data_IF_913213749730
#
_entry.id   IF_913213749730
#
_cell.length_a   1.000
_cell.length_b   1.000
_cell.length_c   1.000
_cell.angle_alpha   90.00
_cell.angle_beta   90.00
_cell.angle_gamma   90.00
#
_symmetry.space_group_name_H-M   'P 1'
#
loop_
_entity.id
_entity.type
_entity.pdbx_description
1 polymer ?
#
# COMPACT_ATOMS: atom_id res chain seq x y z
N UNK A 1 8.16 -36.68 7.60
CA UNK A 1 7.11 -36.47 8.08
C UNK A 1 7.63 -36.88 9.45
N UNK A 2 7.53 -36.43 10.28
CA UNK A 2 7.93 -36.84 11.87
C UNK A 2 6.82 -37.76 12.51
N UNK A 3 7.05 -38.81 13.33
CA UNK A 3 6.01 -39.72 13.63
C UNK A 3 6.12 -38.86 15.10
N UNK A 4 4.31 -38.47 15.31
CA UNK A 4 3.68 -37.22 15.68
C UNK A 4 3.30 -38.24 17.22
N UNK A 5 2.78 -39.36 17.11
CA UNK A 5 2.43 -40.39 18.64
C UNK A 5 3.92 -40.75 18.96
N UNK A 6 5.03 -40.59 18.19
CA UNK A 6 6.64 -40.93 18.99
C UNK A 6 6.68 -39.88 19.46
N UNK A 7 6.90 -38.42 19.06
CA UNK A 7 7.25 -37.08 19.46
C UNK A 7 6.26 -36.59 20.92
N UNK A 8 4.61 -37.46 21.05
CA UNK A 8 4.31 -36.99 21.84
C UNK A 8 3.32 -38.01 22.28
N UNK A 9 4.11 -38.96 23.29
CA UNK A 9 3.61 -40.36 24.06
C UNK A 9 2.74 -40.21 25.05
N UNK A 10 2.34 -38.92 25.68
CA UNK A 10 1.96 -38.29 26.67
C UNK A 10 0.75 -37.45 26.24
N UNK A 11 0.41 -36.76 24.85
CA UNK A 11 -0.54 -36.45 24.74
C UNK A 11 -1.42 -37.14 24.13
N UNK A 12 -2.76 -36.69 24.09
CA UNK A 12 -3.85 -38.03 23.55
C UNK A 12 -4.71 -36.52 22.58
N UNK A 13 -4.37 -36.97 21.05
CA UNK A 13 -4.89 -36.15 20.07
C UNK A 13 -6.68 -35.84 20.31
N UNK A 14 -7.02 -34.33 20.07
CA UNK A 14 -8.06 -33.87 20.32
C UNK A 14 -8.57 -33.47 18.60
N UNK A 15 -9.82 -34.42 18.47
CA UNK A 15 -10.83 -34.54 16.82
C UNK A 15 -10.57 -33.13 16.70
N UNK A 16 -11.23 -32.63 15.79
CA UNK A 16 -12.01 -31.57 15.53
C UNK A 16 -13.65 -31.67 15.32
N UNK A 17 -14.40 -30.50 16.26
CA UNK A 17 -15.72 -30.69 16.79
C UNK A 17 -16.13 -30.90 15.47
N UNK A 18 -17.24 -31.51 14.78
CA UNK A 18 -18.42 -31.73 13.89
C UNK A 18 -19.79 -31.61 14.60
N UNK A 19 -20.28 -30.74 15.45
CA UNK A 19 -21.28 -29.82 16.08
C UNK A 19 -21.12 -28.50 15.67
N UNK A 20 -22.74 -28.44 15.37
CA UNK A 20 -24.08 -29.53 14.98
C UNK A 20 -23.88 -30.37 13.21
N UNK A 21 -24.53 -31.50 13.91
CA UNK A 21 -24.61 -32.29 12.73
C UNK A 21 -25.85 -31.96 11.69
N UNK A 22 -25.73 -32.14 10.53
CA UNK A 22 -23.95 -32.40 9.72
C UNK A 22 -23.66 -30.65 9.55
N UNK A 23 -22.31 -31.16 9.54
CA UNK A 23 -20.94 -30.34 9.08
C UNK A 23 -21.26 -29.88 7.82
N UNK A 24 -21.17 -28.64 7.87
CA UNK A 24 -21.32 -27.73 6.70
C UNK A 24 -19.97 -27.04 6.04
N UNK A 25 -19.75 -27.19 5.19
CA UNK A 25 -18.23 -27.01 4.11
C UNK A 25 -17.27 -27.30 4.90
N UNK A 26 -17.56 -28.84 4.97
CA UNK A 26 -16.70 -29.93 5.36
C UNK A 26 -15.55 -30.09 4.65
N UNK A 27 -14.04 -30.27 5.06
CA UNK A 27 -13.37 -30.38 4.04
C UNK A 27 -12.71 -31.90 4.07
N UNK A 28 -12.75 -32.91 3.07
CA UNK A 28 -12.21 -33.99 3.58
C UNK A 28 -10.39 -33.61 3.55
N UNK A 29 -10.00 -34.00 4.61
CA UNK A 29 -8.48 -33.46 5.13
C UNK A 29 -7.86 -35.32 4.90
N UNK A 30 -6.28 -34.93 4.66
CA UNK A 30 -5.85 -35.77 4.59
C UNK A 30 -5.96 -36.59 5.96
N UNK A 31 -5.38 -37.99 6.12
CA UNK A 31 -4.99 -38.57 7.26
C UNK A 31 -3.95 -37.82 8.28
N UNK A 32 -2.80 -37.60 7.11
CA UNK A 32 -1.79 -36.42 8.20
C UNK A 32 -2.17 -35.31 8.79
N UNK A 33 -2.86 -34.53 7.69
CA UNK A 33 -3.41 -33.22 8.00
C UNK A 33 -4.30 -33.32 9.45
N UNK A 34 -4.80 -34.22 9.73
CA UNK A 34 -5.97 -34.45 10.57
C UNK A 34 -5.17 -34.72 12.21
N UNK A 35 -4.62 -35.83 11.78
CA UNK A 35 -3.38 -36.10 12.94
C UNK A 35 -2.18 -34.64 13.36
N UNK A 36 -1.83 -34.03 12.53
CA UNK A 36 -0.87 -32.69 12.64
C UNK A 36 -1.89 -31.74 13.82
N UNK A 37 -3.20 -31.29 13.19
CA UNK A 37 -3.87 -30.62 13.88
C UNK A 37 -4.88 -31.39 14.93
N UNK A 38 -5.09 -32.71 15.23
CA UNK A 38 -5.52 -33.24 16.31
C UNK A 38 -4.52 -32.87 17.69
N UNK A 39 -3.18 -32.78 17.65
CA UNK A 39 -2.15 -32.93 18.32
C UNK A 39 -2.10 -32.00 18.60
N UNK A 40 -2.09 -30.48 17.50
CA UNK A 40 -1.99 -29.27 17.83
C UNK A 40 -3.39 -28.30 18.78
N UNK A 41 -4.66 -29.29 18.51
CA UNK A 41 -5.89 -28.68 19.32
C UNK A 41 -5.26 -29.46 20.52
N UNK A 42 -4.94 -30.67 20.69
CA UNK A 42 -4.27 -30.95 22.53
C UNK A 42 -3.76 -30.24 23.10
N UNK A 43 -2.35 -29.72 22.45
CA UNK A 43 -1.37 -29.08 22.53
C UNK A 43 -1.88 -27.43 23.27
N UNK A 44 -2.89 -26.75 22.73
CA UNK A 44 -3.22 -25.76 22.37
C UNK A 44 -4.33 -25.76 24.08
N UNK A 45 -5.05 -27.04 24.20
CA UNK A 45 -5.94 -26.85 25.05
C UNK A 45 -5.62 -27.01 26.43
N UNK A 46 -3.89 -27.82 26.59
CA UNK A 46 -3.42 -27.71 27.90
C UNK A 46 -2.61 -26.86 28.26
N UNK A 47 -2.45 -25.84 27.00
CA UNK A 47 -1.43 -24.46 26.68
C UNK A 47 0.29 -24.99 26.82
N UNK A 48 0.92 -25.91 26.65
CA UNK A 48 2.06 -26.50 26.68
C UNK A 48 2.77 -25.54 25.41
N UNK A 49 3.90 -24.69 26.04
CA UNK A 49 4.62 -23.66 25.13
C UNK A 49 6.06 -24.12 25.68
N UNK A 50 6.43 -25.40 24.18
CA UNK A 50 7.73 -25.46 24.29
C UNK A 50 8.45 -26.28 23.28
N UNK A 51 9.68 -26.43 22.96
CA UNK A 51 10.40 -26.86 21.71
C UNK A 51 9.46 -27.71 20.99
N UNK A 52 8.61 -28.86 21.27
CA UNK A 52 8.26 -29.62 20.67
C UNK A 52 6.58 -29.04 19.73
N UNK A 53 6.14 -28.39 20.45
CA UNK A 53 4.97 -27.43 19.86
C UNK A 53 5.81 -27.12 18.74
N UNK A 54 6.60 -26.38 19.18
CA UNK A 54 6.50 -24.59 18.44
C UNK A 54 7.30 -25.89 17.00
N UNK A 55 8.03 -26.93 17.39
CA UNK A 55 8.18 -28.18 15.87
C UNK A 55 6.68 -28.61 15.22
N UNK A 56 5.65 -28.37 15.99
CA UNK A 56 4.49 -29.32 15.53
C UNK A 56 4.04 -27.88 14.68
N UNK A 57 4.01 -26.92 15.06
CA UNK A 57 3.90 -25.56 14.45
C UNK A 57 3.93 -25.97 12.93
N UNK A 58 5.13 -25.91 12.81
CA UNK A 58 6.10 -26.21 11.47
C UNK A 58 5.57 -27.14 10.56
N UNK A 59 5.36 -28.21 11.20
CA UNK A 59 4.40 -29.15 10.51
C UNK A 59 2.77 -28.96 9.75
N UNK A 60 2.18 -28.08 11.01
CA UNK A 60 1.03 -27.72 10.41
C UNK A 60 0.82 -26.57 9.58
N UNK A 61 2.12 -25.48 9.45
CA UNK A 61 2.08 -24.56 8.67
C UNK A 61 2.80 -24.89 7.18
N UNK A 62 3.26 -25.97 7.13
CA UNK A 62 3.30 -26.84 5.88
C UNK A 62 2.75 -27.35 5.35
N UNK A 63 0.87 -27.48 5.71
CA UNK A 63 -0.08 -27.70 5.32
C UNK A 63 -1.22 -26.81 5.08
N UNK A 64 -1.06 -25.84 5.95
CA UNK A 64 -1.93 -24.37 5.60
C UNK A 64 -1.27 -23.67 6.61
N UNK A 65 -0.20 -22.99 5.56
CA UNK A 65 0.21 -21.30 5.90
C UNK A 65 -1.10 -20.23 6.31
N UNK A 66 -1.92 -20.59 6.10
CA UNK A 66 -3.03 -19.55 6.56
C UNK A 66 -3.88 -19.66 7.90
N UNK A 67 -3.31 -20.50 8.28
CA UNK A 67 -3.92 -20.80 10.14
C UNK A 67 -3.18 -19.93 10.44
N UNK A 68 -3.69 -19.04 11.28
CA UNK A 68 -3.84 -17.46 12.08
C UNK A 68 -3.70 -18.22 13.74
N UNK A 69 -3.87 -19.45 13.41
CA UNK A 69 -4.01 -19.71 15.03
C UNK A 69 -3.01 -20.62 15.43
N UNK A 70 -2.17 -21.66 14.29
CA UNK A 70 -0.74 -21.81 13.99
C UNK A 70 0.27 -21.08 14.42
N UNK A 71 0.35 -19.60 13.56
CA UNK A 71 1.28 -18.58 13.36
C UNK A 71 1.24 -17.93 15.05
N UNK A 72 -0.06 -17.78 15.52
CA UNK A 72 0.07 -16.87 16.90
C UNK A 72 0.53 -18.06 18.04
N UNK A 73 0.45 -19.45 17.41
CA UNK A 73 1.38 -20.59 18.96
C UNK A 73 2.17 -20.39 18.28
N UNK A 74 2.80 -20.56 17.58
CA UNK A 74 4.29 -20.45 16.85
C UNK A 74 5.02 -19.23 17.66
N UNK A 75 4.52 -17.82 17.26
CA UNK A 75 5.02 -17.24 18.16
C UNK A 75 5.03 -17.02 19.97
N UNK A 76 4.01 -17.41 20.39
CA UNK A 76 4.00 -17.57 21.87
C UNK A 76 5.08 -18.91 22.09
N UNK A 77 5.43 -19.88 21.33
CA UNK A 77 6.12 -20.83 21.62
C UNK A 77 7.81 -19.94 21.72
N UNK A 78 7.99 -19.13 20.64
CA UNK A 78 9.19 -18.60 20.60
C UNK A 78 9.30 -17.83 21.73
N UNK A 79 8.56 -17.38 21.73
CA UNK A 79 8.90 -16.36 23.09
C UNK A 79 9.00 -17.14 24.60
N UNK A 80 8.29 -17.98 24.40
CA UNK A 80 8.64 -19.07 25.66
C UNK A 80 9.65 -19.92 25.98
N UNK A 81 10.68 -20.14 24.90
CA UNK A 81 11.70 -20.38 24.86
C UNK A 81 12.34 -19.79 24.28
N UNK A 82 12.56 -18.76 24.20
CA UNK A 82 13.57 -17.46 23.81
C UNK A 82 13.77 -16.64 25.23
N UNK A 83 14.67 -16.34 25.56
CA UNK A 83 15.15 -15.27 26.48
C UNK A 83 15.76 -14.28 26.11
N UNK A 84 15.32 -12.83 26.76
CA UNK A 84 15.89 -11.49 26.01
C UNK A 84 17.10 -11.34 25.90
N UNK A 85 18.26 -12.09 26.67
CA UNK A 85 19.43 -12.36 26.82
C UNK A 85 20.16 -13.17 25.38
N UNK A 86 19.29 -14.17 24.99
CA UNK A 86 19.20 -15.25 24.27
C UNK A 86 17.99 -15.83 23.00
N UNK A 87 17.60 -14.29 22.78
CA UNK A 87 17.04 -14.41 21.06
C UNK A 87 18.43 -14.46 20.03
N UNK A 88 18.51 -15.96 19.61
CA UNK A 88 19.33 -16.08 19.21
C UNK A 88 19.15 -15.64 17.64
N UNK A 89 20.19 -14.52 17.12
CA UNK A 89 20.47 -13.78 15.81
C UNK A 89 19.86 -15.19 14.79
N UNK A 90 19.82 -16.27 14.85
CA UNK A 90 20.21 -17.29 14.29
C UNK A 90 18.80 -17.97 13.79
N UNK A 91 18.11 -18.57 15.38
CA UNK A 91 16.46 -18.66 15.50
C UNK A 91 15.91 -17.42 14.43
N UNK A 92 15.65 -16.48 14.94
CA UNK A 92 15.31 -15.26 14.12
C UNK A 92 15.04 -15.33 12.59
N UNK A 93 16.14 -15.47 12.03
CA UNK A 93 16.78 -15.87 10.68
C UNK A 93 16.53 -16.86 10.23
N UNK A 94 15.84 -18.18 10.87
CA UNK A 94 15.71 -19.37 10.45
C UNK A 94 14.58 -19.33 10.53
N UNK A 95 13.78 -18.83 11.68
CA UNK A 95 11.78 -18.25 11.06
C UNK A 95 11.70 -17.35 10.28
N UNK A 96 12.38 -16.12 10.01
CA UNK A 96 12.63 -15.57 8.83
C UNK A 96 12.32 -16.40 7.85
N UNK A 97 13.44 -16.95 7.44
CA UNK A 97 13.83 -17.82 6.27
C UNK A 97 12.44 -19.12 6.04
N UNK A 98 11.88 -19.79 7.09
CA UNK A 98 11.13 -20.33 6.92
C UNK A 98 9.51 -20.10 6.34
N UNK A 99 9.49 -18.03 7.02
CA UNK A 99 8.31 -18.00 6.20
C UNK A 99 8.36 -17.60 4.72
N UNK A 100 9.91 -17.37 4.51
CA UNK A 100 10.22 -17.21 3.06
C UNK A 100 10.25 -18.73 2.61
N UNK A 101 10.22 -19.71 2.70
CA UNK A 101 10.25 -20.74 2.24
C UNK A 101 8.56 -21.30 2.03
N UNK A 102 7.65 -21.20 2.77
CA UNK A 102 6.27 -20.67 2.76
C UNK A 102 5.56 -19.42 1.59
N UNK A 103 6.29 -19.05 1.74
CA UNK A 103 5.74 -17.65 0.99
C UNK A 103 6.00 -17.75 -0.82
N UNK A 104 7.16 -18.49 -0.79
CA UNK A 104 7.50 -18.41 -2.04
C UNK A 104 7.71 -17.57 -2.65
N UNK A 105 8.03 -17.54 -4.29
CA UNK A 105 8.62 -16.18 -5.26
C UNK A 105 7.84 -15.09 -4.93
N UNK A 106 6.10 -15.06 -5.25
CA UNK A 106 5.04 -14.34 -4.73
C UNK A 106 4.12 -14.40 -3.70
N UNK A 107 4.32 -14.11 -1.99
CA UNK A 107 4.07 -14.23 -1.12
C UNK A 107 3.05 -13.47 -0.92
N UNK A 108 1.51 -14.01 -1.00
CA UNK A 108 0.34 -13.18 -1.08
C UNK A 108 -0.28 -14.05 0.23
N UNK A 109 -0.07 -13.89 1.37
CA UNK A 109 -0.71 -14.33 2.96
C UNK A 109 -0.55 -13.40 4.13
N UNK A 110 -1.27 -13.21 4.48
CA UNK A 110 -1.34 -12.34 5.55
C UNK A 110 -0.68 -12.48 6.78
N UNK A 111 -0.61 -13.62 7.19
CA UNK A 111 0.00 -13.90 8.71
C UNK A 111 1.64 -14.61 8.34
N UNK A 112 1.95 -14.78 6.99
CA UNK A 112 3.34 -14.43 6.84
C UNK A 112 4.10 -13.46 6.67
N UNK A 113 3.54 -12.50 6.13
CA UNK A 113 4.49 -10.49 6.11
C UNK A 113 3.67 -10.41 7.74
N UNK A 114 2.93 -10.85 8.50
CA UNK A 114 2.47 -10.15 9.79
C UNK A 114 3.34 -11.02 11.15
N UNK A 115 3.77 -12.04 10.78
CA UNK A 115 4.84 -13.24 11.20
C UNK A 115 6.50 -12.55 11.15
N UNK A 116 6.55 -12.06 9.59
CA UNK A 116 8.10 -11.36 9.64
C UNK A 116 7.98 -9.97 10.69
N UNK A 117 6.69 -9.07 10.35
CA UNK A 117 6.89 -8.02 11.42
C UNK A 117 6.66 -8.65 12.93
N UNK A 118 6.10 -9.22 13.07
CA UNK A 118 6.06 -9.60 14.59
C UNK A 118 7.99 -9.84 15.08
N UNK A 119 8.40 -10.94 14.52
CA UNK A 119 10.03 -11.38 14.35
C UNK A 119 10.60 -9.69 14.27
N UNK A 120 10.55 -8.82 13.43
CA UNK A 120 11.58 -7.68 13.89
C UNK A 120 10.65 -6.80 14.87
N UNK A 121 9.94 -6.96 15.24
CA UNK A 121 9.72 -5.99 16.37
C UNK A 121 10.75 -6.58 17.71
N UNK A 122 10.70 -7.91 17.53
CA UNK A 122 11.79 -8.44 18.89
C UNK A 122 13.00 -7.85 18.22
N UNK A 123 13.90 -7.52 17.34
CA UNK A 123 14.78 -7.47 16.47
C UNK A 123 15.09 -6.43 15.65
N UNK A 124 14.60 -5.13 15.20
CA UNK A 124 14.85 -4.28 14.68
C UNK A 124 16.58 -4.44 14.22
N UNK A 125 17.56 -4.80 14.12
CA UNK A 125 18.69 -4.93 13.68
C UNK A 125 18.73 -5.78 12.40
N UNK A 126 17.76 -6.89 12.13
CA UNK A 126 17.83 -7.29 10.70
C UNK A 126 16.73 -6.90 10.14
N UNK A 127 16.40 -5.57 10.19
CA UNK A 127 15.55 -4.75 9.34
C UNK A 127 15.82 -4.43 7.75
N UNK A 128 17.47 -4.37 7.72
CA UNK A 128 18.24 -3.82 6.69
C UNK A 128 18.21 -5.33 5.95
N UNK A 129 18.11 -6.00 6.21
CA UNK A 129 18.02 -7.73 5.23
C UNK A 129 16.86 -8.23 5.06
N UNK A 130 15.59 -7.11 5.61
CA UNK A 130 14.19 -7.24 5.24
C UNK A 130 13.62 -6.47 4.03
N UNK A 131 14.22 -5.28 4.69
CA UNK A 131 14.33 -4.58 3.52
C UNK A 131 15.03 -5.03 1.98
N UNK A 132 15.83 -5.55 1.84
CA UNK A 132 16.42 -6.16 0.82
C UNK A 132 15.60 -7.19 0.36
N UNK A 133 15.06 -8.35 1.26
CA UNK A 133 14.38 -8.93 0.96
C UNK A 133 12.57 -8.84 0.32
N UNK A 134 12.22 -7.53 0.85
CA UNK A 134 11.11 -6.93 0.29
C UNK A 134 11.60 -6.59 -1.36
N UNK A 135 12.35 -6.42 -1.41
CA UNK A 135 13.34 -5.40 -2.52
C UNK A 135 13.01 -6.85 -3.52
N UNK A 136 13.42 -8.02 -3.61
CA UNK A 136 13.33 -9.02 -4.32
C UNK A 136 11.94 -9.37 -4.85
N UNK A 137 11.03 -9.55 -3.70
CA UNK A 137 9.51 -9.61 -3.77
C UNK A 137 9.34 -8.41 -4.55
N UNK A 138 9.03 -7.11 -4.77
CA UNK A 138 8.75 -6.37 -5.09
C UNK A 138 9.22 -5.99 -6.86
N UNK A 139 10.80 -7.01 -7.11
CA UNK A 139 11.31 -7.14 -8.45
C UNK A 139 10.50 -8.47 -9.39
N UNK A 140 9.86 -9.38 -8.58
CA UNK A 140 9.10 -10.84 -9.15
C UNK A 140 7.78 -9.76 -9.21
N UNK A 141 6.91 -9.01 -8.26
CA UNK A 141 5.41 -8.38 -8.17
C UNK A 141 5.80 -7.06 -7.79
N UNK A 142 5.82 -5.95 -8.62
CA UNK A 142 6.36 -4.88 -8.35
C UNK A 142 4.77 -3.94 -7.16
N UNK A 143 3.98 -4.36 -7.60
CA UNK A 143 2.57 -4.14 -6.90
C UNK A 143 2.10 -4.87 -5.92
N UNK A 144 2.86 -6.11 -5.39
CA UNK A 144 3.00 -6.53 -3.99
C UNK A 144 2.21 -5.75 -2.97
N UNK A 145 1.03 -5.48 -2.82
CA UNK A 145 0.46 -4.85 -1.44
C UNK A 145 1.10 -5.08 -0.12
N UNK A 146 1.22 -6.50 0.29
CA UNK A 146 1.80 -6.62 1.39
C UNK A 146 3.44 -6.15 1.34
N UNK A 147 4.52 -6.68 0.28
CA UNK A 147 5.38 -6.01 0.46
C UNK A 147 5.82 -4.78 0.90
N UNK A 148 4.63 -3.69 0.10
CA UNK A 148 4.62 -2.20 0.28
C UNK A 148 4.37 -2.24 1.42
N UNK A 149 3.12 -2.23 2.28
CA UNK A 149 2.83 -2.39 3.76
C UNK A 149 3.68 -2.19 4.40
N UNK A 150 4.31 -4.07 4.40
CA UNK A 150 5.69 -4.37 4.97
C UNK A 150 6.66 -2.83 5.11
N UNK A 151 7.51 -2.41 4.05
CA UNK A 151 8.47 -1.80 3.79
C UNK A 151 7.96 -0.51 4.45
N UNK A 152 6.82 -0.07 3.88
CA UNK A 152 5.91 1.22 5.35
C UNK A 152 6.34 1.20 6.34
N UNK A 153 6.12 0.46 6.95
CA UNK A 153 6.02 -0.55 8.14
C UNK A 153 7.20 -0.30 8.94
N UNK A 154 8.59 -1.03 8.28
CA UNK A 154 9.94 -0.81 8.64
C UNK A 154 10.60 0.13 8.54
N UNK A 155 10.60 1.19 7.34
CA UNK A 155 11.10 2.76 7.34
C UNK A 155 10.14 3.50 8.89
N UNK A 156 8.72 3.14 9.16
CA UNK A 156 8.33 4.59 9.95
C UNK A 156 8.46 3.93 11.41
N UNK A 157 8.93 2.29 11.78
CA UNK A 157 8.97 2.05 12.82
C UNK A 157 11.05 2.46 12.79
N UNK A 158 11.76 2.33 12.30
CA UNK A 158 12.99 2.47 12.33
C UNK A 158 13.27 4.12 12.56
N UNK A 159 12.24 5.29 11.40
CA UNK A 159 12.54 6.37 11.65
C UNK A 159 13.60 7.36 11.42
N UNK A 160 14.17 6.49 10.72
CA UNK A 160 15.89 7.58 10.83
C UNK A 160 15.79 8.75 9.00
N UNK A 161 16.54 9.75 9.31
CA UNK A 161 16.31 10.71 8.30
C UNK A 161 16.78 10.56 7.16
N UNK A 162 18.26 9.06 7.16
CA UNK A 162 18.90 8.83 5.50
C UNK A 162 18.15 7.45 5.22
N UNK A 163 17.06 6.97 5.80
CA UNK A 163 16.39 5.80 5.51
C UNK A 163 15.05 6.53 4.71
N UNK A 164 14.53 7.35 5.04
CA UNK A 164 13.90 8.36 4.88
C UNK A 164 14.07 8.90 3.30
N UNK A 165 15.23 9.61 3.11
CA UNK A 165 15.99 9.96 1.79
C UNK A 165 16.14 9.14 1.02
N UNK A 166 16.82 7.94 1.26
CA UNK A 166 16.95 6.39 0.17
C UNK A 166 15.41 5.51 0.47
N UNK A 167 14.43 6.02 0.64
CA UNK A 167 12.93 5.65 0.04
C UNK A 167 12.43 6.77 -1.08
N UNK A 168 13.28 7.67 -0.78
CA UNK A 168 12.29 8.78 -1.72
C UNK A 168 13.12 8.11 -3.31
N UNK A 169 14.53 8.25 -2.87
CA UNK A 169 14.96 7.32 -3.99
C UNK A 169 14.82 5.95 -4.70
N UNK A 170 14.40 5.30 -3.69
CA UNK A 170 14.26 3.69 -4.51
C UNK A 170 12.60 4.25 -4.69
N UNK A 171 11.60 4.95 -4.29
CA UNK A 171 10.60 5.03 -5.15
C UNK A 171 10.62 5.60 -6.38
N UNK A 172 11.51 6.59 -6.73
CA UNK A 172 12.24 6.90 -7.59
C UNK A 172 12.81 6.06 -8.91
N UNK A 173 13.33 4.68 -8.70
CA UNK A 173 13.44 4.23 -9.46
C UNK A 173 12.49 3.28 -10.08
N UNK A 174 11.86 2.81 -8.79
CA UNK A 174 10.61 2.04 -9.00
C UNK A 174 9.47 2.88 -10.03
N UNK A 175 9.86 3.74 -9.84
CA UNK A 175 9.20 4.90 -10.92
C UNK A 175 9.39 4.91 -12.63
N UNK A 176 10.64 5.35 -12.31
CA UNK A 176 11.10 5.00 -13.80
C UNK A 176 11.81 3.92 -13.82
N UNK A 177 11.72 2.55 -13.77
CA UNK A 177 11.41 1.15 -14.16
C UNK A 177 9.89 0.67 -14.72
N UNK A 178 8.78 1.42 -13.96
CA UNK A 178 7.61 1.50 -14.10
C UNK A 178 6.74 2.70 -14.31
N UNK A 179 6.64 3.93 -15.10
CA UNK A 179 5.65 4.95 -14.61
C UNK A 179 4.12 4.72 -14.18
N UNK A 180 3.94 3.80 -15.02
CA UNK A 180 2.52 3.54 -13.99
C UNK A 180 2.10 2.92 -13.00
N UNK A 181 3.60 2.26 -12.17
CA UNK A 181 3.48 1.88 -11.09
C UNK A 181 2.50 2.78 -9.83
N UNK A 182 1.71 3.05 -9.73
CA UNK A 182 0.58 3.72 -8.51
C UNK A 182 0.91 3.08 -7.20
N UNK A 183 1.77 1.71 -7.01
CA UNK A 183 2.59 1.83 -5.46
C UNK A 183 3.93 2.29 -5.27
N UNK A 184 4.45 2.51 -6.25
CA UNK A 184 5.70 3.40 -6.62
C UNK A 184 5.34 4.91 -5.91
N UNK A 185 4.58 5.50 -6.97
CA UNK A 185 3.69 6.74 -6.52
C UNK A 185 3.48 7.29 -5.29
N UNK A 186 2.80 5.82 -4.71
CA UNK A 186 1.99 6.30 -3.11
C UNK A 186 3.35 5.96 -2.15
N UNK A 187 4.33 4.93 -2.52
CA UNK A 187 5.87 4.77 -1.77
C UNK A 187 6.51 6.11 -1.51
N UNK A 188 6.57 7.01 -3.13
CA UNK A 188 7.01 8.45 -2.54
C UNK A 188 6.03 9.39 -1.86
N UNK A 189 4.99 9.31 -1.85
CA UNK A 189 4.16 10.19 -1.77
C UNK A 189 4.23 9.70 -0.08
N UNK A 190 4.42 8.94 0.48
CA UNK A 190 4.61 8.66 2.01
C UNK A 190 5.97 8.73 2.27
N UNK A 191 6.83 8.64 1.27
CA UNK A 191 8.58 8.84 2.21
C UNK A 191 8.47 10.73 2.24
N UNK A 192 8.35 11.68 1.06
CA UNK A 192 8.38 12.79 1.46
C UNK A 192 7.18 13.42 2.09
N UNK A 193 5.95 12.92 2.25
CA UNK A 193 5.08 13.57 3.14
C UNK A 193 5.25 13.20 4.70
N UNK A 194 5.13 11.83 5.07
CA UNK A 194 5.09 11.85 6.02
C UNK A 194 7.07 11.89 6.80
N UNK A 195 7.98 11.63 6.12
CA UNK A 195 9.86 11.99 6.29
C UNK A 195 9.61 13.62 6.29
N UNK A 196 8.71 14.46 6.20
CA UNK A 196 9.08 15.80 5.69
C UNK A 196 10.33 16.39 4.99
N UNK A 197 10.71 15.57 4.31
CA UNK A 197 11.66 15.66 3.53
C UNK A 197 11.73 17.10 2.02
N UNK A 198 10.77 16.06 1.61
CA UNK A 198 10.48 17.41 0.42
C UNK A 198 9.28 18.84 0.31
N UNK A 199 10.07 19.78 -0.28
CA UNK A 199 8.95 20.69 -0.54
C UNK A 199 7.86 20.44 -1.57
N UNK A 200 6.96 20.79 -1.32
CA UNK A 200 5.51 20.75 -2.04
C UNK A 200 5.70 21.13 -3.39
N UNK A 201 6.54 22.79 -3.68
CA UNK A 201 6.93 22.95 -4.76
C UNK A 201 7.84 21.70 -5.65
N UNK A 202 8.81 20.80 -5.08
CA UNK A 202 9.87 19.86 -5.81
C UNK A 202 8.99 18.69 -5.81
N UNK A 203 7.72 18.61 -5.19
CA UNK A 203 6.64 17.47 -5.38
C UNK A 203 5.62 17.18 -6.43
N UNK A 204 5.06 18.42 -6.20
CA UNK A 204 4.23 19.06 -7.44
C UNK A 204 4.99 19.35 -9.01
N UNK A 205 6.19 19.60 -9.12
CA UNK A 205 7.11 19.63 -10.09
C UNK A 205 7.45 18.33 -10.32
N UNK A 206 7.88 17.43 -9.59
CA UNK A 206 8.29 16.17 -10.07
C UNK A 206 6.90 15.18 -10.57
N UNK A 207 6.13 15.59 -10.43
CA UNK A 207 4.69 15.05 -10.80
C UNK A 207 3.98 15.87 -12.32
N UNK A 208 4.18 16.93 -12.46
CA UNK A 208 4.52 17.30 -13.52
C UNK A 208 5.38 16.67 -15.06
N UNK A 209 6.62 16.17 -14.10
CA UNK A 209 7.50 15.91 -14.75
C UNK A 209 6.79 14.18 -15.33
N UNK A 210 6.10 13.81 -14.42
CA UNK A 210 5.69 12.52 -14.74
C UNK A 210 4.86 12.44 -15.75
N UNK A 211 3.86 13.92 -15.52
CA UNK A 211 2.22 13.62 -16.38
C UNK A 211 2.71 14.23 -17.81
N UNK A 212 3.97 15.01 -18.13
CA UNK A 212 4.79 15.42 -19.48
C UNK A 212 5.44 14.13 -20.34
N UNK A 213 5.81 13.16 -19.74
CA UNK A 213 5.68 12.09 -19.73
C UNK A 213 5.35 11.20 -20.67
N UNK A 214 3.98 11.41 -19.98
CA UNK A 214 2.88 10.22 -20.26
C UNK A 214 1.47 10.77 -19.89
N UNK A 215 0.83 11.77 -20.46
CA UNK A 215 -0.35 12.05 -19.93
C UNK A 215 -1.37 11.47 -19.65
N UNK A 216 -1.49 10.04 -20.30
CA UNK A 216 -2.55 9.42 -20.37
C UNK A 216 -2.48 8.53 -18.68
N UNK A 217 -1.26 8.53 -17.97
CA UNK A 217 -0.76 7.69 -16.74
C UNK A 217 -1.31 8.42 -15.59
N UNK A 218 -2.54 8.11 -15.11
CA UNK A 218 -2.97 8.91 -14.03
C UNK A 218 -2.65 8.98 -12.72
N UNK A 219 -1.43 8.04 -12.46
CA UNK A 219 -0.89 8.27 -11.39
C UNK A 219 0.29 9.26 -10.89
N UNK A 220 0.96 10.03 -11.95
CA UNK A 220 1.41 11.41 -11.71
C UNK A 220 0.21 12.47 -11.70
N UNK A 221 -0.77 12.35 -12.18
CA UNK A 221 -1.90 13.50 -12.13
C UNK A 221 -2.49 13.42 -10.59
N UNK A 222 -3.04 11.83 -10.12
CA UNK A 222 -3.18 11.71 -8.76
C UNK A 222 -2.33 12.74 -7.77
N UNK A 223 -0.91 11.81 -7.72
CA UNK A 223 0.16 12.53 -6.83
C UNK A 223 0.02 13.79 -7.45
N UNK A 224 -0.03 14.65 -8.17
CA UNK A 224 0.05 16.55 -8.73
C UNK A 224 -1.20 16.59 -7.54
N UNK A 225 -2.56 16.05 -8.09
CA UNK A 225 -3.62 16.59 -7.18
C UNK A 225 -3.70 16.57 -5.58
N UNK A 226 -2.97 15.12 -5.10
CA UNK A 226 -2.94 15.26 -4.00
C UNK A 226 -1.87 16.03 -2.76
N UNK A 227 -0.49 16.48 -3.58
CA UNK A 227 0.46 17.53 -3.17
C UNK A 227 -0.72 18.45 -3.23
N UNK A 228 -0.94 19.64 -3.91
CA UNK A 228 -1.56 20.88 -3.99
C UNK A 228 -2.77 20.74 -3.36
N UNK A 229 -3.53 19.91 -3.31
CA UNK A 229 -4.53 19.98 -2.11
C UNK A 229 -4.25 19.84 -0.60
N UNK A 230 -3.53 19.03 -0.43
CA UNK A 230 -2.72 18.63 0.80
C UNK A 230 -2.67 19.92 1.31
N UNK A 231 -1.74 20.86 0.54
CA UNK A 231 -1.32 22.40 1.33
C UNK A 231 -2.16 23.57 1.28
N UNK A 232 -3.14 22.99 0.37
CA UNK A 232 -4.44 23.71 0.47
C UNK A 232 -4.91 23.81 1.68
N UNK A 233 -5.68 22.18 2.05
CA UNK A 233 -5.97 22.13 3.16
C UNK A 233 -5.27 22.47 4.23
N UNK A 234 -3.99 22.19 4.46
CA UNK A 234 -2.81 22.63 5.58
C UNK A 234 -3.21 24.22 6.03
N UNK A 235 -3.35 24.95 4.62
CA UNK A 235 -3.09 26.55 5.21
C UNK A 235 -4.77 27.26 5.54
N UNK A 236 -5.75 26.27 5.44
CA UNK A 236 -6.98 26.23 5.53
C UNK A 236 -7.58 25.79 6.71
N UNK A 237 -6.56 24.94 7.37
CA UNK A 237 -7.18 23.92 8.44
C UNK A 237 -7.27 25.46 10.14
N UNK A 238 -6.21 26.42 9.63
CA UNK A 238 -6.44 27.39 10.54
C UNK A 238 -5.22 27.52 11.10
N UNK A 239 -4.43 28.97 11.67
CA UNK A 239 -3.21 28.97 12.07
C UNK A 239 -2.49 29.44 11.45
N UNK A 240 -2.09 29.43 10.13
CA UNK A 240 -1.57 30.02 9.05
C UNK A 240 -1.28 31.65 8.77
N UNK A 241 -0.63 32.08 8.66
CA UNK A 241 -0.93 33.38 8.16
C UNK A 241 -1.21 34.14 6.59
N UNK A 242 -1.43 34.95 6.68
CA UNK A 242 -2.00 35.96 5.32
C UNK A 242 -0.81 35.38 4.03
N UNK A 243 0.51 35.38 3.87
CA UNK A 243 1.22 35.54 3.61
C UNK A 243 1.70 33.57 3.49
N UNK A 244 1.61 33.21 3.99
CA UNK A 244 1.39 31.35 3.98
C UNK A 244 0.32 30.83 2.73
N UNK A 245 -0.99 31.85 3.15
CA UNK A 245 -2.07 31.27 2.51
C UNK A 245 -2.13 31.73 1.00
N UNK A 246 -1.39 33.42 0.77
CA UNK A 246 -1.49 34.10 -0.65
C UNK A 246 -0.07 32.71 -1.23
N UNK A 247 0.88 32.54 -0.55
CA UNK A 247 1.98 31.76 -1.08
C UNK A 247 1.56 30.01 -1.71
N UNK A 248 0.69 29.50 -1.31
CA UNK A 248 -0.12 28.28 -1.23
C UNK A 248 -0.98 28.51 -2.63
N UNK A 249 -1.72 29.65 -2.61
CA UNK A 249 -2.45 30.32 -4.00
C UNK A 249 -2.18 30.29 -4.80
N UNK A 250 -0.91 31.05 -4.93
CA UNK A 250 -0.02 31.27 -6.03
C UNK A 250 0.69 30.37 -6.75
N UNK A 251 1.14 29.25 -5.88
CA UNK A 251 1.86 27.91 -6.56
C UNK A 251 0.58 27.16 -6.68
N UNK A 252 -0.99 27.22 -6.24
CA UNK A 252 -1.62 26.27 -7.06
C UNK A 252 -2.27 26.79 -8.26
N UNK A 253 -2.48 28.29 -8.51
CA UNK A 253 -2.58 29.35 -9.77
C UNK A 253 -1.58 28.57 -10.45
N UNK A 254 0.23 28.80 -10.22
CA UNK A 254 0.76 28.17 -11.09
C UNK A 254 0.62 26.86 -12.44
N UNK A 255 0.94 26.19 -11.15
CA UNK A 255 0.42 24.75 -11.32
C UNK A 255 -0.99 24.37 -12.50
N UNK A 256 -2.23 25.27 -12.27
CA UNK A 256 -3.50 25.37 -12.67
C UNK A 256 -2.57 25.37 -14.44
N UNK A 257 -1.84 26.79 -14.76
CA UNK A 257 -1.69 27.76 -15.57
C UNK A 257 -0.69 26.51 -16.21
N UNK A 258 -0.05 25.64 -15.86
CA UNK A 258 1.26 24.75 -16.66
C UNK A 258 0.25 23.63 -16.86
N UNK A 259 -1.11 23.28 -16.51
CA UNK A 259 -1.55 22.25 -16.73
C UNK A 259 -2.91 22.75 -18.05
N UNK A 260 -3.02 23.89 -17.88
CA UNK A 260 -3.81 24.29 -19.05
C UNK A 260 -3.23 24.51 -20.05
N UNK A 261 -1.77 24.96 -19.82
CA UNK A 261 -0.89 24.52 -21.25
C UNK A 261 -0.80 23.72 -22.07
N UNK A 262 -0.57 22.67 -20.68
CA UNK A 262 -0.27 21.29 -21.77
C UNK A 262 -1.57 20.58 -22.26
N UNK A 263 -3.05 21.02 -21.71
CA UNK A 263 -4.02 21.13 -22.16
C UNK A 263 -4.15 21.40 -23.73
N UNK A 264 -3.70 22.65 -23.94
CA UNK A 264 -4.05 23.52 -24.92
C UNK A 264 -3.08 23.21 -26.09
N UNK A 265 -1.37 22.89 -25.45
CA UNK A 265 -0.46 22.26 -26.23
C UNK A 265 -0.97 21.09 -26.96
N UNK A 266 -1.80 19.89 -26.24
CA UNK A 266 -2.49 18.97 -26.81
C UNK A 266 -3.29 19.04 -27.71
N UNK A 267 -4.25 19.96 -27.58
CA UNK A 267 -5.24 19.95 -28.56
C UNK A 267 -5.02 20.62 -29.83
N UNK A 268 -3.90 21.49 -29.29
CA UNK A 268 -3.02 22.00 -31.05
C UNK A 268 -1.84 21.41 -31.70
N UNK A 269 -1.39 20.68 -30.93
CA UNK A 269 -0.42 19.89 -31.42
C UNK A 269 -0.32 18.32 -31.04
N UNK A 270 -1.71 17.69 -31.53
CA UNK A 270 -1.51 15.84 -31.24
C UNK A 270 -0.59 15.15 -32.23
N UNK A 271 -0.17 14.68 -31.18
CA UNK A 271 1.27 13.55 -31.65
C UNK A 271 0.39 12.67 -32.72
N UNK A 272 1.08 12.50 -33.97
CA UNK A 272 0.67 11.72 -35.00
C UNK A 272 0.60 10.37 -35.21
N UNK A 273 1.28 9.68 -34.28
CA UNK A 273 1.24 8.08 -34.60
C UNK A 273 1.14 7.43 -33.26
N UNK A 274 1.28 7.60 -32.13
CA UNK A 274 1.61 6.48 -30.80
C UNK A 274 0.68 7.20 -29.74
N UNK A 275 -0.23 7.91 -29.88
CA UNK A 275 -1.24 8.24 -29.00
C UNK A 275 -2.48 8.33 -29.08
N UNK A 276 -3.12 7.26 -27.75
CA UNK A 276 -4.68 7.60 -27.96
C UNK A 276 -5.45 8.40 -28.50
N UNK A 277 -6.38 7.78 -29.77
CA UNK A 277 -7.40 9.61 -30.57
C UNK A 277 -8.06 10.13 -29.50
N UNK A 278 -8.27 11.10 -29.25
CA UNK A 278 -8.91 12.24 -28.44
C UNK A 278 -8.21 12.80 -27.65
N UNK A 279 -9.14 13.92 -26.35
CA UNK A 279 -8.35 14.08 -25.34
C UNK A 279 -8.31 13.14 -24.33
N UNK A 280 -7.22 14.07 -23.51
CA UNK A 280 -6.69 13.47 -22.21
C UNK A 280 -7.57 13.43 -21.43
N UNK A 281 -8.66 12.16 -21.13
CA UNK A 281 -8.94 12.27 -19.64
C UNK A 281 -8.62 12.56 -18.53
N UNK A 282 -7.42 12.09 -18.15
CA UNK A 282 -6.29 12.10 -17.45
C UNK A 282 -6.14 13.31 -16.52
N UNK A 283 -5.93 14.20 -17.94
CA UNK A 283 -5.20 15.76 -17.91
C UNK A 283 -6.38 16.52 -17.65
N UNK A 284 -8.04 16.10 -18.35
CA UNK A 284 -8.41 16.77 -18.29
C UNK A 284 -9.68 16.72 -16.60
N UNK A 285 -9.42 15.45 -16.42
CA UNK A 285 -9.96 15.22 -15.09
C UNK A 285 -9.66 16.15 -13.99
N UNK A 286 -8.15 16.02 -14.12
CA UNK A 286 -7.14 16.75 -13.02
C UNK A 286 -7.34 18.07 -13.06
N UNK A 287 -7.62 18.75 -14.19
CA UNK A 287 -7.92 19.81 -14.16
C UNK A 287 -9.01 20.66 -13.69
N UNK A 288 -10.13 19.85 -13.80
CA UNK A 288 -11.45 20.01 -12.95
C UNK A 288 -11.17 19.74 -12.03
N UNK A 289 -10.39 18.92 -11.02
CA UNK A 289 -9.85 18.51 -9.56
C UNK A 289 -9.20 19.75 -8.93
N UNK A 290 -8.36 20.44 -10.01
CA UNK A 290 -7.68 21.58 -9.45
C UNK A 290 -8.42 23.10 -9.56
N UNK A 291 -9.48 22.88 -10.37
CA UNK A 291 -10.38 24.33 -10.70
C UNK A 291 -11.45 24.56 -9.23
N UNK A 292 -12.05 23.21 -8.99
CA UNK A 292 -13.00 22.89 -7.93
C UNK A 292 -12.50 23.39 -6.50
N UNK A 293 -11.18 23.37 -6.56
CA UNK A 293 -10.44 24.06 -5.33
C UNK A 293 -11.17 25.93 -4.73
N UNK A 294 -11.05 26.28 -5.94
CA UNK A 294 -11.56 27.92 -6.00
C UNK A 294 -13.07 27.98 -5.79
N UNK A 295 -13.48 27.78 -4.77
CA UNK A 295 -14.92 28.04 -5.14
C UNK A 295 -15.41 29.09 -4.85
N UNK A 296 -15.16 29.93 -4.56
CA UNK A 296 -15.57 31.37 -5.01
C UNK A 296 -15.12 32.72 -6.11
N UNK A 297 -14.53 31.58 -6.86
CA UNK A 297 -13.75 32.15 -8.24
C UNK A 297 -14.85 31.98 -9.62
N UNK A 298 -15.58 32.36 -10.06
CA UNK A 298 -16.80 31.91 -10.89
C UNK A 298 -15.79 31.68 -12.20
N UNK A 299 -14.59 32.53 -12.69
CA UNK A 299 -13.78 31.81 -13.77
C UNK A 299 -13.47 30.61 -13.82
N UNK A 300 -12.59 30.24 -12.29
CA UNK A 300 -12.70 28.90 -12.21
C UNK A 300 -13.76 27.40 -12.56
N UNK A 301 -14.90 28.04 -11.77
CA UNK A 301 -15.76 27.59 -11.51
C UNK A 301 -16.42 27.13 -13.11
N UNK A 302 -16.59 28.53 -13.62
CA UNK A 302 -16.86 28.00 -15.45
C UNK A 302 -16.72 26.86 -16.27
N UNK A 303 -14.94 27.26 -16.23
CA UNK A 303 -13.91 26.53 -16.90
C UNK A 303 -14.23 24.48 -16.29
N UNK A 304 -13.98 24.68 -15.12
CA UNK A 304 -14.46 23.33 -14.84
C UNK A 304 -15.59 22.62 -14.80
N UNK A 305 -16.80 23.83 -14.57
CA UNK A 305 -18.40 23.07 -15.69
C UNK A 305 -18.40 22.18 -16.75
N UNK A 306 -17.82 23.23 -17.72
CA UNK A 306 -17.15 22.97 -19.11
C UNK A 306 -16.55 21.70 -19.45
N UNK A 307 -15.63 21.68 -18.80
CA UNK A 307 -14.25 20.37 -18.75
C UNK A 307 -15.18 19.54 -18.04
N UNK A 308 -16.51 19.39 -17.15
CA UNK A 308 -17.23 18.51 -16.53
C UNK A 308 -18.60 17.87 -17.79
N UNK A 309 -18.53 18.90 -18.66
CA UNK A 309 -19.40 18.81 -19.63
C UNK A 309 -18.69 17.93 -20.71
N UNK A 310 -17.54 18.24 -21.26
CA UNK A 310 -16.63 17.51 -22.14
C UNK A 310 -16.95 16.60 -21.76
N UNK A 311 -16.35 16.01 -20.57
CA UNK A 311 -15.63 14.62 -20.16
C UNK A 311 -17.26 13.48 -19.74
N UNK A 312 -18.08 13.78 -19.87
CA UNK A 312 -19.95 13.17 -20.48
C UNK A 312 -19.39 12.54 -21.44
N UNK A 313 -18.81 13.16 -22.70
CA UNK A 313 -18.50 12.87 -24.03
C UNK A 313 -17.63 11.55 -24.09
N UNK A 314 -16.17 12.31 -23.28
CA UNK A 314 -14.91 11.49 -24.05
C UNK A 314 -14.58 10.69 -22.52
N UNK A 315 -15.18 10.53 -21.45
CA UNK A 315 -15.04 9.42 -20.34
C UNK A 315 -16.36 8.80 -20.00
N UNK A 316 -16.82 8.17 -21.11
CA UNK A 316 -18.40 7.51 -21.16
C UNK A 316 -18.68 6.50 -19.96
N UNK A 317 -17.58 5.84 -19.10
CA UNK A 317 -17.80 5.30 -18.16
C UNK A 317 -18.13 6.13 -17.00
N UNK A 318 -17.36 6.79 -16.72
CA UNK A 318 -17.60 8.16 -15.82
C UNK A 318 -18.57 9.01 -16.00
N UNK A 319 -19.46 8.75 -17.48
CA UNK A 319 -20.68 9.72 -17.69
C UNK A 319 -21.63 10.68 -16.17
N UNK A 320 -22.03 9.35 -15.90
CA UNK A 320 -23.38 9.79 -14.47
C UNK A 320 -22.21 10.78 -13.77
N UNK A 321 -21.16 10.17 -13.24
CA UNK A 321 -19.71 10.96 -12.44
C UNK A 321 -19.73 12.23 -12.67
N UNK A 322 -19.51 12.72 -14.11
CA UNK A 322 -19.16 14.08 -15.07
C UNK A 322 -20.61 14.84 -14.46
N UNK A 323 -21.79 14.27 -14.65
CA UNK A 323 -23.10 15.28 -14.70
C UNK A 323 -22.82 15.47 -13.38
N UNK A 324 -23.25 14.54 -12.43
CA UNK A 324 -23.03 14.86 -10.63
C UNK A 324 -22.36 15.90 -10.28
N UNK A 325 -20.95 16.01 -10.79
CA UNK A 325 -19.96 17.11 -10.74
C UNK A 325 -20.41 18.52 -11.55
N UNK A 326 -21.15 18.67 -12.73
CA UNK A 326 -21.27 19.62 -13.27
C UNK A 326 -22.32 20.24 -12.86
N UNK A 327 -23.29 19.64 -12.17
CA UNK A 327 -24.76 19.64 -10.98
C UNK A 327 -23.93 20.54 -9.89
N UNK A 328 -23.12 20.23 -9.47
CA UNK A 328 -22.54 20.71 -7.82
C UNK A 328 -21.86 21.84 -8.66
N UNK A 329 -21.07 21.92 -9.38
CA UNK A 329 -20.51 23.70 -9.85
C UNK A 329 -21.25 24.59 -10.24
N UNK A 330 -22.53 24.22 -11.19
CA UNK A 330 -23.80 24.61 -11.71
C UNK A 330 -24.45 25.73 -9.81
N UNK A 331 -24.39 24.57 -9.16
CA UNK A 331 -24.90 25.57 -7.51
C UNK A 331 -24.45 26.40 -7.08
N UNK A 332 -22.71 25.90 -6.76
CA UNK A 332 -21.86 26.62 -6.48
C UNK A 332 -21.58 28.46 -7.25
N UNK A 333 -21.94 28.27 -8.19
CA UNK A 333 -21.84 29.57 -9.65
C UNK A 333 -23.44 30.09 -8.89
N UNK A 334 -24.75 29.58 -9.00
CA UNK A 334 -25.51 30.07 -8.41
C UNK A 334 -25.62 30.74 -7.07
N UNK A 335 -24.38 30.16 -6.06
CA UNK A 335 -24.11 30.92 -4.87
C UNK A 335 -23.24 32.60 -4.66
N UNK A 336 -22.83 32.42 -6.28
CA UNK A 336 -21.60 33.48 -6.21
C UNK A 336 -22.44 34.85 -7.26
N UNK A 337 -23.63 34.79 -7.66
CA UNK A 337 -24.38 35.46 -8.58
C UNK A 337 -25.90 36.64 -7.83
#
# INVERSE_FOLDING_TARGET
MNDLPSLFPDITPIPQSTTPEPPVCSIAYTPEFSQAHDYLRALLAIDEQSERAFHLTTVCLKMNAANYTVWHYRRRCLAATTTPSTVDDERIEEDLQFADDLGGTNPKNYQLWYHRRALLEFRLGAAKKELDYVDKILDDDSKNYHAWSHRQWIIRTINNPQLWSSEIEYSHSKILSDPRNNSAWNQRWFATHEGQIASTNASAHYALCGAKIDPFNESPWRYLIGVLVEQWRSVHRGGSTKEEIANVTTLYREYITEVRGMKQSWDENRPSDDCPDGPCVSLMSALVDLLEVFTEEKEMLTEAQTLCGELMLEDPVRRKYWRKRQTMVAKWLETLN
#
